data_IF_132391389091
#
_entry.id   IF_132391389091
#
_cell.length_a   1.000
_cell.length_b   1.000
_cell.length_c   1.000
_cell.angle_alpha   90.00
_cell.angle_beta   90.00
_cell.angle_gamma   90.00
#
_symmetry.space_group_name_H-M   'P 1'
#
loop_
_entity.id
_entity.type
_entity.pdbx_description
1 polymer ?
#
# COMPACT_ATOMS: atom_id res chain seq x y z
N UNK A 1 -5.55 -30.58 -2.30
CA UNK A 1 -6.01 -30.91 -3.42
C UNK A 1 -7.68 -29.69 -2.90
N UNK A 2 -7.01 -28.75 -4.13
CA UNK A 2 -7.27 -27.55 -4.88
C UNK A 2 -9.20 -28.03 -5.72
N UNK A 3 -10.39 -28.38 -4.64
CA UNK A 3 -11.19 -27.80 -5.39
C UNK A 3 -11.03 -26.92 -6.48
N UNK A 4 -11.39 -27.20 -7.88
CA UNK A 4 -11.59 -26.38 -8.69
C UNK A 4 -12.65 -25.73 -8.78
N UNK A 5 -13.12 -24.71 -7.47
CA UNK A 5 -13.96 -23.33 -6.95
C UNK A 5 -14.51 -22.91 -8.62
N UNK A 6 -15.47 -23.06 -8.25
CA UNK A 6 -16.07 -22.61 -9.87
C UNK A 6 -16.41 -20.91 -9.80
N UNK A 7 -16.48 -20.13 -10.46
CA UNK A 7 -16.82 -18.95 -10.77
C UNK A 7 -18.28 -18.19 -10.17
N UNK A 8 -18.24 -17.42 -9.85
CA UNK A 8 -19.54 -16.78 -9.01
C UNK A 8 -20.85 -17.04 -9.69
N UNK A 9 -20.39 -16.59 -11.04
CA UNK A 9 -21.63 -16.57 -11.82
C UNK A 9 -22.76 -17.68 -12.16
N UNK A 10 -21.55 -18.84 -11.91
CA UNK A 10 -21.98 -20.52 -12.13
C UNK A 10 -22.98 -20.95 -10.75
N UNK A 11 -22.44 -20.15 -9.40
CA UNK A 11 -22.60 -20.79 -8.24
C UNK A 11 -24.39 -20.95 -8.66
N UNK A 12 -24.91 -21.94 -7.64
CA UNK A 12 -26.29 -22.27 -7.38
C UNK A 12 -26.75 -21.76 -6.27
N UNK A 13 -28.41 -21.96 -6.18
CA UNK A 13 -28.29 -22.62 -4.38
C UNK A 13 -28.29 -23.54 -3.95
N UNK A 14 -27.91 -24.57 -5.25
CA UNK A 14 -27.66 -26.12 -4.58
C UNK A 14 -26.37 -26.08 -4.08
N UNK A 15 -25.28 -25.28 -4.54
CA UNK A 15 -24.16 -25.21 -4.47
C UNK A 15 -23.81 -24.78 -2.61
N UNK A 16 -24.45 -23.53 -2.50
CA UNK A 16 -24.58 -23.06 -1.51
C UNK A 16 -25.34 -23.66 -0.39
N UNK A 17 -26.41 -24.77 -0.28
CA UNK A 17 -26.35 -26.08 0.41
C UNK A 17 -25.52 -26.63 0.65
N UNK A 18 -24.84 -27.06 -0.54
CA UNK A 18 -23.92 -28.38 -0.15
C UNK A 18 -22.48 -27.48 0.66
N UNK A 19 -22.40 -26.69 0.26
CA UNK A 19 -21.25 -25.59 1.22
C UNK A 19 -21.77 -26.25 2.89
N UNK A 20 -23.05 -26.77 3.41
CA UNK A 20 -23.30 -26.31 4.51
C UNK A 20 -24.38 -25.42 5.31
N UNK A 21 -25.21 -24.42 4.40
CA UNK A 21 -25.63 -23.03 5.13
C UNK A 21 -27.09 -24.61 4.70
N UNK A 22 -27.78 -23.62 5.43
CA UNK A 22 -29.15 -23.71 5.80
C UNK A 22 -30.46 -23.41 4.33
N UNK A 23 -31.34 -24.45 3.94
CA UNK A 23 -32.09 -23.82 2.33
C UNK A 23 -32.59 -22.18 1.99
N UNK A 24 -33.12 -22.25 3.77
CA UNK A 24 -33.84 -20.66 3.92
C UNK A 24 -32.67 -19.30 3.60
N UNK A 25 -31.69 -19.90 4.62
CA UNK A 25 -30.34 -18.72 4.42
C UNK A 25 -29.91 -18.98 2.42
N UNK A 26 -29.38 -20.28 2.15
CA UNK A 26 -29.01 -20.19 0.81
C UNK A 26 -29.86 -19.57 -0.35
N UNK A 27 -31.02 -19.63 -0.23
CA UNK A 27 -31.72 -18.55 -1.06
C UNK A 27 -31.23 -17.07 -1.51
N UNK A 28 -31.52 -16.61 0.56
CA UNK A 28 -31.24 -14.79 0.29
C UNK A 28 -29.84 -14.78 0.08
N UNK A 29 -28.90 -16.02 0.43
CA UNK A 29 -27.34 -15.82 0.25
C UNK A 29 -27.21 -15.49 -1.32
N UNK A 30 -27.94 -16.60 -2.38
CA UNK A 30 -27.86 -16.48 -3.94
C UNK A 30 -28.19 -15.47 -4.29
N UNK A 31 -29.54 -14.68 -3.71
CA UNK A 31 -30.22 -13.51 -4.16
C UNK A 31 -28.84 -12.18 -4.02
N UNK A 32 -28.34 -11.69 -3.42
CA UNK A 32 -27.38 -11.12 -2.26
C UNK A 32 -26.19 -11.53 -3.62
N UNK A 33 -25.62 -12.49 -3.40
CA UNK A 33 -24.68 -12.63 -4.37
C UNK A 33 -25.03 -12.20 -6.20
N UNK A 34 -25.91 -12.42 -6.39
CA UNK A 34 -26.82 -12.34 -7.86
C UNK A 34 -26.73 -10.93 -7.72
N UNK A 35 -26.97 -9.70 -6.79
CA UNK A 35 -27.03 -8.67 -6.69
C UNK A 35 -25.59 -7.74 -7.18
N UNK A 36 -24.86 -8.56 -6.61
CA UNK A 36 -23.59 -7.92 -5.97
C UNK A 36 -22.89 -8.39 -7.33
N UNK A 37 -22.75 -9.40 -8.65
CA UNK A 37 -22.12 -10.43 -9.38
C UNK A 37 -22.69 -8.82 -10.35
N UNK A 38 -24.42 -8.82 -10.12
CA UNK A 38 -24.69 -7.66 -11.36
C UNK A 38 -23.61 -6.21 -11.12
N UNK A 39 -24.29 -5.80 -10.06
CA UNK A 39 -23.24 -4.79 -9.80
C UNK A 39 -22.09 -4.36 -9.82
N UNK A 40 -20.77 -5.42 -9.65
CA UNK A 40 -19.64 -5.37 -10.13
C UNK A 40 -18.84 -6.16 -10.80
N UNK A 41 -19.46 -7.18 -11.42
CA UNK A 41 -19.29 -8.61 -12.11
C UNK A 41 -18.93 -9.50 -11.05
N UNK A 42 -18.70 -10.49 -11.97
CA UNK A 42 -18.28 -11.88 -10.80
C UNK A 42 -16.61 -12.22 -10.29
N UNK A 43 -15.89 -11.35 -10.82
CA UNK A 43 -14.40 -11.38 -10.42
C UNK A 43 -13.68 -10.26 -10.39
N UNK A 44 -14.20 -9.24 -9.83
CA UNK A 44 -13.75 -7.63 -9.27
C UNK A 44 -12.92 -7.99 -7.98
N UNK A 45 -11.90 -7.08 -7.52
CA UNK A 45 -11.90 -6.43 -6.31
C UNK A 45 -13.38 -5.95 -5.64
N UNK A 46 -13.84 -5.08 -5.87
CA UNK A 46 -15.58 -4.39 -5.88
C UNK A 46 -16.53 -5.58 -5.50
N UNK A 47 -16.77 -6.66 -6.27
CA UNK A 47 -16.91 -7.84 -5.54
C UNK A 47 -16.67 -8.45 -4.54
N UNK A 48 -15.37 -8.78 -4.25
CA UNK A 48 -14.96 -9.41 -3.62
C UNK A 48 -15.04 -8.18 -1.77
N UNK A 49 -14.89 -6.99 -2.23
CA UNK A 49 -15.30 -5.95 -1.32
C UNK A 49 -16.42 -6.56 -0.52
N UNK A 50 -17.58 -6.59 -1.44
CA UNK A 50 -19.08 -6.12 -1.09
C UNK A 50 -19.38 -8.07 -0.41
N UNK A 51 -18.93 -8.79 -0.91
CA UNK A 51 -18.97 -10.28 -0.50
C UNK A 51 -18.49 -10.12 1.24
N UNK A 52 -17.33 -9.45 1.54
CA UNK A 52 -16.45 -9.41 2.85
C UNK A 52 -16.90 -8.68 3.82
N UNK A 53 -17.56 -7.48 3.43
CA UNK A 53 -18.11 -6.76 3.94
C UNK A 53 -19.51 -6.91 4.50
N UNK A 54 -20.44 -7.70 3.27
CA UNK A 54 -22.01 -7.57 3.58
C UNK A 54 -22.57 -8.86 3.69
N UNK A 55 -22.37 -9.82 2.81
CA UNK A 55 -22.44 -11.66 2.46
C UNK A 55 -22.19 -12.39 3.33
N UNK A 56 -20.41 -12.34 3.98
CA UNK A 56 -19.72 -13.00 4.76
C UNK A 56 -20.29 -13.00 6.16
N UNK A 57 -20.55 -13.76 6.93
CA UNK A 57 -20.53 -13.99 8.20
C UNK A 57 -19.76 -14.81 9.21
N UNK A 58 -19.59 -14.79 10.53
CA UNK A 58 -18.36 -15.62 10.65
C UNK A 58 -19.03 -16.92 11.40
N UNK A 59 -20.38 -16.76 11.49
CA UNK A 59 -21.30 -17.92 11.98
C UNK A 59 -21.69 -19.04 10.87
N UNK A 60 -21.20 -18.67 9.41
CA UNK A 60 -21.64 -19.50 8.31
C UNK A 60 -20.14 -20.33 7.88
N UNK A 61 -20.72 -21.37 7.58
CA UNK A 61 -20.04 -22.61 7.20
C UNK A 61 -18.60 -22.22 6.47
N UNK A 62 -17.46 -22.53 6.65
CA UNK A 62 -16.20 -22.02 6.01
C UNK A 62 -15.90 -22.45 4.86
N UNK A 63 -16.56 -24.00 4.12
CA UNK A 63 -16.49 -24.17 2.91
C UNK A 63 -17.32 -22.94 1.59
N UNK A 64 -18.74 -22.34 2.53
CA UNK A 64 -19.16 -21.10 2.11
C UNK A 64 -18.08 -20.01 1.89
N UNK A 65 -17.55 -19.69 3.10
CA UNK A 65 -16.48 -18.72 2.69
C UNK A 65 -15.00 -19.06 1.68
N UNK A 66 -14.81 -20.15 1.29
CA UNK A 66 -13.85 -20.46 0.78
C UNK A 66 -14.43 -20.71 -0.67
N UNK A 67 -15.95 -20.99 -1.17
CA UNK A 67 -17.07 -20.96 -2.43
C UNK A 67 -16.53 -19.55 -2.84
N UNK A 68 -17.04 -18.70 -1.83
CA UNK A 68 -16.89 -17.61 -2.34
C UNK A 68 -15.76 -16.67 -2.56
N UNK A 69 -14.64 -16.86 -1.77
CA UNK A 69 -13.12 -16.33 -1.87
C UNK A 69 -12.61 -16.98 -3.37
N UNK A 70 -12.63 -18.06 -3.78
CA UNK A 70 -12.14 -18.75 -4.54
C UNK A 70 -12.68 -18.76 -6.09
N UNK A 71 -14.17 -18.62 -5.72
CA UNK A 71 -14.95 -17.97 -6.88
C UNK A 71 -14.59 -16.91 -7.39
N UNK A 72 -14.48 -15.53 -6.38
CA UNK A 72 -14.34 -14.56 -6.66
C UNK A 72 -13.04 -14.35 -7.42
N UNK A 73 -11.76 -15.03 -7.42
CA UNK A 73 -10.80 -14.77 -7.48
C UNK A 73 -9.71 -16.38 -8.42
N UNK A 74 -10.89 -16.80 -9.33
CA UNK A 74 -10.48 -18.01 -9.92
C UNK A 74 -9.51 -17.06 -11.04
N UNK A 75 -9.96 -16.52 -11.50
CA UNK A 75 -8.47 -16.19 -12.66
C UNK A 75 -7.46 -15.21 -12.31
N UNK A 76 -7.48 -15.03 -10.87
CA UNK A 76 -5.63 -14.93 -10.35
C UNK A 76 -4.66 -16.23 -10.11
N UNK A 77 -4.83 -16.67 -10.62
CA UNK A 77 -4.01 -18.36 -10.60
C UNK A 77 -4.24 -18.93 -9.47
N UNK A 78 -3.08 -20.09 -8.75
CA UNK A 78 -3.29 -20.51 -7.74
C UNK A 78 -3.56 -20.30 -6.22
N UNK A 79 -2.58 -18.57 -6.63
CA UNK A 79 -2.37 -18.23 -4.93
C UNK A 79 -3.33 -16.73 -4.98
N UNK A 80 -4.72 -16.94 -4.61
CA UNK A 80 -5.21 -15.43 -4.78
C UNK A 80 -4.44 -14.39 -3.72
N UNK A 81 -4.49 -13.56 -3.76
CA UNK A 81 -4.30 -12.14 -2.85
C UNK A 81 -5.46 -12.35 -1.74
N UNK A 82 -4.49 -12.53 -0.27
CA UNK A 82 -4.91 -12.74 0.98
C UNK A 82 -5.83 -11.45 1.12
N UNK A 83 -5.29 -10.49 1.00
CA UNK A 83 -5.76 -8.78 0.88
C UNK A 83 -5.66 -7.64 -0.05
N UNK A 84 -5.99 -6.62 -0.32
CA UNK A 84 -5.78 -6.12 -1.76
C UNK A 84 -6.75 -4.89 -0.36
N UNK A 85 -5.28 -3.49 -1.28
CA UNK A 85 -5.59 -2.41 -0.65
C UNK A 85 -7.48 -1.48 -1.26
N UNK A 86 -7.79 -0.80 -0.50
CA UNK A 86 -8.49 0.13 -1.31
C UNK A 86 -8.17 1.27 -2.17
N UNK A 87 -8.53 0.90 -3.43
CA UNK A 87 -7.70 1.97 -4.30
C UNK A 87 -8.03 3.19 -3.83
N UNK A 88 -8.70 3.99 -3.06
CA UNK A 88 -9.34 5.62 -2.24
C UNK A 88 -8.12 5.61 -1.37
N UNK A 89 -8.22 4.35 -0.69
CA UNK A 89 -6.97 4.00 0.65
C UNK A 89 -5.72 4.41 -0.09
N UNK A 90 -5.79 3.54 -1.17
CA UNK A 90 -3.99 3.51 -1.97
C UNK A 90 -3.54 4.72 -3.02
N UNK A 91 -4.52 5.71 -3.16
CA UNK A 91 -4.41 6.91 -3.64
C UNK A 91 -4.16 7.95 -2.71
N UNK A 92 -4.51 7.65 -1.64
CA UNK A 92 -4.17 8.87 -0.61
C UNK A 92 -2.71 8.55 0.42
N UNK A 93 -2.14 7.40 0.05
CA UNK A 93 -0.60 7.31 0.30
C UNK A 93 0.04 8.20 -0.21
N UNK A 94 1.30 8.29 0.35
CA UNK A 94 2.62 9.54 -0.08
C UNK A 94 3.04 9.18 -1.15
N UNK A 95 2.90 8.51 -1.74
CA UNK A 95 3.23 8.21 -3.39
C UNK A 95 2.06 8.22 -4.43
N UNK A 96 0.92 7.75 -3.41
CA UNK A 96 -0.81 8.07 -4.51
C UNK A 96 -0.84 9.27 -4.58
N UNK A 97 -0.16 10.45 -3.94
CA UNK A 97 -0.19 11.83 -3.44
C UNK A 97 0.51 12.55 -4.28
N UNK A 98 2.18 11.75 -4.49
CA UNK A 98 3.10 12.07 -4.90
C UNK A 98 2.86 12.01 -6.24
N UNK A 99 2.15 10.95 -6.93
CA UNK A 99 1.71 10.50 -8.33
C UNK A 99 0.57 11.20 -8.72
N UNK A 100 -0.51 11.96 -8.11
CA UNK A 100 -1.32 12.53 -7.86
C UNK A 100 -1.17 13.96 -8.38
N UNK A 101 0.42 14.71 -7.90
CA UNK A 101 0.35 15.78 -8.10
C UNK A 101 1.69 16.33 -9.14
N UNK A 102 2.55 15.29 -9.20
CA UNK A 102 3.03 14.92 -10.10
C UNK A 102 3.50 14.02 -11.16
N UNK A 103 2.61 12.82 -11.37
CA UNK A 103 2.59 11.94 -11.95
C UNK A 103 3.07 12.63 -13.91
N UNK A 104 2.86 13.02 -14.31
CA UNK A 104 3.00 14.05 -15.23
C UNK A 104 4.08 14.22 -15.74
N UNK A 105 4.92 14.80 -14.81
CA UNK A 105 6.32 15.03 -14.97
C UNK A 105 7.07 14.16 -15.21
N UNK A 106 7.20 12.66 -14.41
CA UNK A 106 7.03 11.69 -14.77
C UNK A 106 7.18 10.74 -16.02
N UNK A 107 5.99 10.86 -16.17
CA UNK A 107 5.05 9.84 -17.13
C UNK A 107 4.76 10.80 -18.20
N UNK A 108 4.75 11.73 -18.66
CA UNK A 108 4.09 12.81 -19.21
C UNK A 108 2.75 12.20 -19.74
N UNK A 109 2.36 12.13 -21.32
CA UNK A 109 1.10 12.06 -21.55
C UNK A 109 0.60 10.54 -21.36
N UNK A 110 1.36 9.52 -20.85
CA UNK A 110 1.39 8.15 -20.85
C UNK A 110 0.58 8.43 -19.27
N UNK A 111 1.13 8.84 -18.23
CA UNK A 111 0.34 8.86 -17.11
C UNK A 111 -1.17 9.48 -16.89
N UNK A 112 -1.69 8.22 -16.22
CA UNK A 112 -3.36 8.53 -16.00
C UNK A 112 -3.98 8.52 -14.83
N UNK A 113 -3.58 7.61 -13.65
CA UNK A 113 -4.01 8.32 -12.24
C UNK A 113 -2.88 7.50 -11.34
N UNK A 114 -2.84 7.45 -10.23
CA UNK A 114 -1.84 7.14 -9.39
C UNK A 114 -1.67 5.44 -9.35
N UNK A 115 -2.45 5.21 -9.37
CA UNK A 115 -3.03 3.34 -8.87
C UNK A 115 -2.32 2.74 -11.00
N UNK A 116 -3.09 2.99 -11.78
CA UNK A 116 -2.76 2.29 -12.90
C UNK A 116 -1.47 2.73 -13.35
N UNK A 117 -0.87 3.80 -13.25
CA UNK A 117 0.64 4.30 -13.59
C UNK A 117 1.79 3.68 -13.05
N UNK A 118 0.95 3.07 -11.40
CA UNK A 118 2.21 2.75 -11.06
C UNK A 118 3.36 1.90 -11.47
N UNK A 119 3.08 1.07 -12.06
CA UNK A 119 3.99 0.29 -12.74
C UNK A 119 4.84 0.48 -13.86
N UNK A 120 4.43 2.11 -14.52
CA UNK A 120 4.90 2.73 -15.23
C UNK A 120 6.17 3.39 -14.30
N UNK A 121 5.47 4.15 -13.51
CA UNK A 121 6.52 4.58 -12.89
C UNK A 121 7.21 4.13 -12.31
N UNK A 122 7.33 2.92 -11.68
CA UNK A 122 8.07 2.07 -10.64
C UNK A 122 9.12 1.79 -12.17
N UNK A 123 8.97 1.39 -13.27
CA UNK A 123 10.34 1.54 -14.33
C UNK A 123 10.63 2.48 -14.34
N UNK A 124 10.18 3.82 -14.57
CA UNK A 124 10.64 5.29 -15.10
C UNK A 124 11.57 5.60 -13.56
N UNK A 125 11.21 5.25 -12.63
CA UNK A 125 12.39 5.06 -10.74
C UNK A 125 13.58 4.15 -11.30
N UNK A 126 13.69 3.22 -11.58
CA UNK A 126 14.62 2.61 -12.36
C UNK A 126 15.73 3.18 -13.58
N UNK A 127 15.03 3.66 -14.62
CA UNK A 127 15.33 3.74 -16.13
C UNK A 127 16.02 5.36 -15.83
N UNK A 128 15.42 6.03 -15.16
CA UNK A 128 15.83 7.33 -14.42
C UNK A 128 16.45 8.05 -13.41
N UNK A 129 17.25 7.36 -12.40
CA UNK A 129 17.48 7.68 -10.84
C UNK A 129 17.59 8.65 -10.47
N UNK A 130 18.73 9.89 -11.31
CA UNK A 130 18.52 11.18 -11.61
C UNK A 130 17.85 11.94 -11.23
N UNK A 131 16.44 11.62 -12.04
CA UNK A 131 15.51 12.19 -12.20
C UNK A 131 14.44 12.13 -10.45
N UNK A 132 14.67 10.70 -10.38
CA UNK A 132 13.53 10.21 -9.64
C UNK A 132 14.23 10.43 -8.18
N UNK A 133 15.33 10.18 -8.21
CA UNK A 133 15.74 10.79 -6.28
C UNK A 133 16.11 12.23 -6.04
N UNK A 134 15.93 13.05 -6.69
CA UNK A 134 15.88 14.31 -7.40
C UNK A 134 14.98 15.09 -6.29
N UNK A 135 13.64 14.41 -7.44
CA UNK A 135 12.50 14.80 -6.61
C UNK A 135 11.84 14.14 -5.32
N UNK A 136 12.62 12.87 -5.19
CA UNK A 136 12.56 12.70 -3.56
C UNK A 136 12.94 13.02 -2.46
N UNK A 137 13.98 13.77 -2.76
CA UNK A 137 15.00 14.21 -1.70
C UNK A 137 14.10 15.66 -1.64
N UNK A 138 13.61 16.47 -2.75
CA UNK A 138 12.49 17.48 -2.46
C UNK A 138 11.54 17.18 -1.99
N UNK A 139 10.98 15.92 -2.43
CA UNK A 139 9.56 15.56 -1.30
C UNK A 139 9.66 15.15 0.07
N UNK A 140 10.81 14.74 -0.08
CA UNK A 140 11.31 14.70 2.02
C UNK A 140 12.11 15.66 2.07
N UNK A 141 12.33 17.08 2.11
CA UNK A 141 12.52 18.11 2.05
C UNK A 141 14.34 17.82 2.79
N UNK A 142 15.00 17.31 1.97
CA UNK A 142 16.86 16.71 2.29
C UNK A 142 16.71 18.05 2.10
N UNK A 143 18.03 18.80 2.81
CA UNK A 143 18.65 19.78 2.98
C UNK A 143 20.27 19.22 3.00
N UNK A 144 20.60 19.73 1.95
CA UNK A 144 22.19 19.76 1.93
C UNK A 144 22.41 20.79 2.13
N UNK A 145 23.58 21.13 2.87
CA UNK A 145 24.43 22.34 2.75
C UNK A 145 25.71 22.13 1.76
N UNK A 146 25.81 21.11 0.48
CA UNK A 146 26.25 21.13 -0.58
C UNK A 146 25.99 20.08 -1.41
N UNK A 147 24.79 20.61 -2.67
CA UNK A 147 24.54 19.56 -3.08
C UNK A 147 25.24 18.40 -4.21
N UNK A 148 24.94 17.31 -3.81
CA UNK A 148 26.04 16.15 -4.68
C UNK A 148 25.82 16.78 -5.95
N UNK A 149 27.30 16.15 -6.85
CA UNK A 149 27.30 16.08 -8.35
C UNK A 149 26.36 15.61 -9.05
N UNK A 150 26.33 14.57 -8.73
CA UNK A 150 25.05 13.51 -9.19
C UNK A 150 24.50 12.69 -8.59
N UNK A 151 23.08 11.74 -8.26
CA UNK A 151 22.43 11.14 -7.35
C UNK A 151 23.12 9.45 -7.06
N UNK A 152 23.39 8.90 -8.83
CA UNK A 152 24.80 7.88 -8.28
C UNK A 152 25.70 8.07 -9.46
N UNK A 153 26.86 7.73 -9.03
CA UNK A 153 27.76 8.10 -10.17
C UNK A 153 28.17 6.23 -10.84
N UNK A 154 27.87 6.32 -11.79
CA UNK A 154 28.13 5.29 -12.62
C UNK A 154 29.61 4.95 -13.10
N UNK A 155 30.03 3.60 -13.22
CA UNK A 155 31.94 3.35 -13.08
C UNK A 155 31.75 2.44 -14.06
N UNK A 156 31.61 2.71 -15.32
CA UNK A 156 31.82 2.20 -16.37
C UNK A 156 32.56 0.90 -16.36
N UNK A 157 33.60 1.03 -16.23
CA UNK A 157 35.09 0.10 -16.19
C UNK A 157 35.48 -0.71 -15.60
N UNK A 158 34.64 -0.61 -14.34
CA UNK A 158 34.93 -1.91 -12.97
C UNK A 158 33.65 -2.95 -12.71
N UNK A 159 34.35 -4.63 -12.90
CA UNK A 159 33.19 -5.45 -12.71
C UNK A 159 32.56 -4.95 -11.07
N UNK A 160 31.01 -4.72 -11.10
CA UNK A 160 30.36 -4.74 -10.20
C UNK A 160 30.79 -4.15 -8.65
N UNK A 161 31.77 -3.42 -8.44
CA UNK A 161 31.74 -2.72 -7.27
C UNK A 161 30.61 -3.38 -6.53
N UNK A 162 30.66 -3.98 -5.33
CA UNK A 162 29.42 -4.06 -4.27
C UNK A 162 28.68 -2.48 -3.82
N UNK A 163 29.56 -1.40 -3.68
CA UNK A 163 29.23 -0.14 -3.24
C UNK A 163 28.78 0.78 -3.63
N UNK A 164 28.16 0.97 -4.59
CA UNK A 164 27.47 2.20 -5.36
C UNK A 164 27.89 3.74 -4.82
N UNK A 165 28.42 4.36 -5.98
CA UNK A 165 28.35 5.67 -5.25
C UNK A 165 27.27 6.63 -5.58
N UNK A 166 26.85 6.81 -4.25
CA UNK A 166 25.55 7.33 -4.35
C UNK A 166 25.90 9.23 -3.87
N UNK A 167 25.38 10.23 -4.11
CA UNK A 167 25.28 11.41 -3.92
C UNK A 167 27.13 12.10 -3.14
N UNK A 168 27.96 12.05 -4.35
CA UNK A 168 29.23 12.26 -4.46
C UNK A 168 29.28 13.46 -4.11
N UNK A 169 30.14 13.91 -3.21
CA UNK A 169 30.47 15.29 -2.75
C UNK A 169 29.06 16.25 -2.12
N UNK A 170 28.07 15.47 -1.85
CA UNK A 170 27.26 15.99 -1.05
C UNK A 170 27.47 16.73 0.10
N UNK A 171 27.27 17.21 0.97
CA UNK A 171 27.16 17.38 2.77
C UNK A 171 25.59 17.89 2.95
N UNK A 172 25.47 16.90 4.23
CA UNK A 172 24.43 17.46 4.65
C UNK A 172 24.39 16.78 6.38
N UNK A 173 23.43 17.66 7.28
CA UNK A 173 23.57 17.18 8.56
C UNK A 173 22.54 16.26 8.96
N UNK A 174 22.06 14.80 9.21
CA UNK A 174 21.44 14.15 9.53
C UNK A 174 20.01 14.48 10.64
N UNK A 175 20.81 15.00 11.84
CA UNK A 175 19.86 15.69 12.77
C UNK A 175 19.60 16.81 12.58
N UNK A 176 20.20 17.95 11.82
CA UNK A 176 19.56 19.17 11.54
C UNK A 176 18.17 18.42 10.62
N UNK A 177 17.81 17.58 9.85
CA UNK A 177 16.78 17.15 9.27
C UNK A 177 15.75 16.66 10.09
N UNK A 178 16.29 15.74 10.92
CA UNK A 178 15.18 15.17 11.62
C UNK A 178 14.63 15.92 12.21
N UNK A 179 15.79 17.11 12.88
CA UNK A 179 15.04 18.26 14.42
C UNK A 179 13.91 19.51 13.60
N UNK A 180 14.27 19.46 12.35
CA UNK A 180 14.09 20.80 11.88
C UNK A 180 12.11 20.62 11.68
N UNK A 181 11.96 22.16 12.43
CA UNK A 181 10.54 22.20 12.24
C UNK A 181 9.70 22.56 10.84
N UNK A 182 9.11 22.30 10.86
CA UNK A 182 8.06 23.25 9.44
C UNK A 182 6.75 22.53 9.17
N UNK A 183 5.82 23.31 8.85
CA UNK A 183 4.45 22.90 8.18
C UNK A 183 3.77 22.32 9.25
N UNK A 184 3.90 21.30 9.34
CA UNK A 184 3.66 19.92 10.12
C UNK A 184 3.95 19.83 11.68
N UNK A 185 5.38 20.01 11.96
CA UNK A 185 5.65 19.88 13.04
C UNK A 185 6.46 20.83 13.82
N UNK A 186 5.95 21.43 14.78
CA UNK A 186 6.32 22.31 15.57
C UNK A 186 6.96 22.20 16.74
N UNK A 187 7.54 22.86 17.48
CA UNK A 187 8.77 22.60 18.76
C UNK A 187 7.83 22.09 20.13
N UNK A 188 6.32 21.92 19.92
CA UNK A 188 5.98 21.77 21.54
C UNK A 188 5.30 20.37 20.67
N UNK A 189 5.51 19.46 19.65
CA UNK A 189 5.16 18.53 19.40
C UNK A 189 5.95 17.33 19.87
N UNK A 190 5.13 16.34 19.73
CA UNK A 190 5.93 15.27 20.80
C UNK A 190 7.12 14.55 19.72
N UNK A 191 8.72 14.49 20.11
CA UNK A 191 9.53 13.93 19.30
C UNK A 191 9.66 12.21 19.44
N UNK A 192 9.59 12.09 20.58
CA UNK A 192 9.69 10.46 21.09
C UNK A 192 8.85 10.29 22.19
N UNK A 193 7.77 9.13 22.18
CA UNK A 193 7.49 8.53 23.31
C UNK A 193 8.28 7.32 23.77
N UNK A 194 8.40 6.96 25.26
CA UNK A 194 8.60 5.85 25.78
C UNK A 194 8.17 5.47 26.72
N UNK A 195 8.12 3.91 27.00
CA UNK A 195 7.63 3.82 28.48
C UNK A 195 8.81 2.48 29.05
N UNK A 196 9.35 2.89 30.15
CA UNK A 196 9.84 1.65 31.09
C UNK A 196 9.53 0.45 30.94
N UNK A 197 10.09 -0.67 31.34
CA UNK A 197 9.65 -1.93 31.67
C UNK A 197 9.17 -1.90 32.62
N UNK A 198 7.42 -2.41 32.59
CA UNK A 198 7.23 -2.74 33.78
C UNK A 198 6.03 -1.36 34.35
N UNK A 199 5.92 -0.24 33.45
CA UNK A 199 5.36 0.34 33.56
C UNK A 199 3.93 0.36 32.49
N UNK A 200 3.68 -0.66 32.19
CA UNK A 200 1.99 -0.95 31.59
C UNK A 200 0.94 -0.48 31.98
N UNK A 201 0.92 -0.02 33.43
CA UNK A 201 -0.38 1.23 33.66
C UNK A 201 -0.37 2.35 34.01
N UNK A 202 0.95 2.98 33.54
CA UNK A 202 1.65 4.30 33.46
C UNK A 202 1.26 4.76 32.09
N UNK A 203 0.74 6.31 31.62
CA UNK A 203 0.82 7.12 30.08
C UNK A 203 2.27 7.02 30.06
N UNK A 204 2.91 6.90 28.97
CA UNK A 204 3.71 7.02 28.19
C UNK A 204 4.43 8.17 28.72
N UNK A 205 5.91 7.91 28.64
CA UNK A 205 6.52 9.31 28.75
C UNK A 205 6.87 9.68 27.42
N UNK A 206 6.89 11.17 27.68
CA UNK A 206 7.01 12.04 26.42
C UNK A 206 8.42 13.07 26.15
N UNK A 207 8.72 13.22 25.23
CA UNK A 207 9.56 14.20 24.95
C UNK A 207 9.60 15.33 23.49
N UNK A 208 9.57 16.42 23.50
CA UNK A 208 9.12 17.31 22.73
C UNK A 208 10.38 17.55 21.86
N UNK A 209 9.94 18.56 20.29
CA UNK A 209 10.94 18.37 19.56
C UNK A 209 11.94 19.46 20.01
N UNK A 210 11.15 20.66 21.19
CA UNK A 210 11.99 21.53 21.53
C UNK A 210 13.30 20.68 22.63
N UNK A 211 12.72 19.80 23.61
CA UNK A 211 13.42 19.41 25.03
C UNK A 211 14.79 18.72 23.88
N UNK A 212 13.85 17.86 22.71
CA UNK A 212 15.42 16.90 21.79
C UNK A 212 16.14 17.72 21.39
N UNK A 213 15.80 18.79 20.75
CA UNK A 213 17.04 19.52 20.27
C UNK A 213 18.05 20.30 21.12
N UNK A 214 17.41 20.77 22.31
CA UNK A 214 18.34 21.23 23.47
C UNK A 214 19.14 19.79 23.92
N UNK A 215 18.62 18.57 23.73
CA UNK A 215 20.12 17.41 24.20
C UNK A 215 20.64 16.67 23.28
N UNK A 216 20.34 16.92 21.86
CA UNK A 216 21.35 16.89 20.80
C UNK A 216 22.28 17.46 20.17
#
# INVERSE_FOLDING_TARGET
MASAFRALDCASRSDIEAAGVLPGAAERLHDELKKIIRDHGPASPATWRSISAGLLDPELPFAFHQMMFYGCFKDFGPDPPAWTPDPEAAALTNVGKLLENRGEEFLGSVYRDPISSFSDFQKFSVSNPEVYWRTIFEELRVLFSVPPQCILRDHPNVESHPGGQWLPGAFLNPAEICLAVNDRRGLNDTAILWRDEGADELPPNRMTFKELREEV
#
